data_IF_414624090958
#
_entry.id   IF_414624090958
#
_cell.length_a   1.000
_cell.length_b   1.000
_cell.length_c   1.000
_cell.angle_alpha   90.00
_cell.angle_beta   90.00
_cell.angle_gamma   90.00
#
_symmetry.space_group_name_H-M   'P 1'
#
loop_
_entity.id
_entity.type
_entity.pdbx_description
1 polymer ?
#
# COMPACT_ATOMS: atom_id res chain seq x y z
N UNK A 1 53.21 60.07 7.74
CA UNK A 1 53.52 58.26 7.48
C UNK A 1 51.95 58.21 8.03
N UNK A 2 50.68 58.16 7.42
CA UNK A 2 49.28 57.48 7.53
C UNK A 2 48.70 56.70 6.37
N UNK A 3 48.97 55.47 6.83
CA UNK A 3 48.67 54.35 6.07
C UNK A 3 47.48 54.06 6.44
N UNK A 4 46.79 54.50 4.90
CA UNK A 4 45.15 54.18 4.45
C UNK A 4 44.99 52.74 4.46
N UNK A 5 44.43 52.17 5.49
CA UNK A 5 44.21 50.59 5.65
C UNK A 5 42.71 50.60 4.73
N UNK A 6 42.99 49.61 4.22
CA UNK A 6 42.60 49.83 3.17
C UNK A 6 40.82 48.91 2.98
N UNK A 7 39.83 49.08 3.76
CA UNK A 7 38.65 48.88 4.05
C UNK A 7 37.52 47.79 3.10
N UNK A 8 38.50 47.41 1.79
CA UNK A 8 37.68 46.94 0.32
C UNK A 8 38.11 45.18 0.44
N UNK A 9 39.19 45.13 1.06
CA UNK A 9 39.89 43.46 0.82
C UNK A 9 39.24 42.92 2.07
N UNK A 10 38.73 42.93 3.14
CA UNK A 10 38.58 42.23 4.39
C UNK A 10 36.84 42.36 4.21
N UNK A 11 36.06 43.06 3.69
CA UNK A 11 34.58 43.50 3.08
C UNK A 11 34.46 43.06 2.04
N UNK A 12 35.30 42.33 0.83
CA UNK A 12 35.30 41.29 -0.09
C UNK A 12 35.26 39.75 0.55
N UNK A 13 36.38 39.69 1.60
CA UNK A 13 36.58 38.21 1.71
C UNK A 13 35.53 37.96 2.84
N UNK A 14 34.68 38.67 3.49
CA UNK A 14 33.47 38.62 3.91
C UNK A 14 32.24 38.16 3.04
N UNK A 15 31.95 38.92 2.53
CA UNK A 15 30.95 38.71 0.91
C UNK A 15 31.30 37.44 0.17
N UNK A 16 32.98 36.77 0.39
CA UNK A 16 33.09 35.43 -0.24
C UNK A 16 32.74 34.35 0.68
N UNK A 17 33.28 34.57 2.18
CA UNK A 17 32.31 33.55 2.65
C UNK A 17 31.26 33.38 3.24
N UNK A 18 30.72 34.53 3.20
CA UNK A 18 29.33 34.46 3.10
C UNK A 18 28.23 33.98 2.04
N UNK A 19 28.59 34.08 0.81
CA UNK A 19 28.24 33.94 -0.43
C UNK A 19 28.51 31.89 -0.57
N UNK A 20 29.20 31.62 -0.07
CA UNK A 20 30.59 30.40 0.13
C UNK A 20 29.42 30.08 1.21
N UNK A 21 29.37 29.74 2.50
CA UNK A 21 28.19 29.60 3.70
C UNK A 21 27.03 29.47 3.17
N UNK A 22 26.40 30.29 2.36
CA UNK A 22 24.95 30.30 1.57
C UNK A 22 25.16 29.28 0.65
N UNK A 23 26.39 29.06 -0.56
CA UNK A 23 26.06 27.70 -1.33
C UNK A 23 26.39 26.67 -1.29
N UNK A 24 26.96 26.26 -0.03
CA UNK A 24 26.96 24.70 0.47
C UNK A 24 26.04 24.81 1.66
N UNK A 25 24.95 25.51 1.95
CA UNK A 25 23.84 24.93 2.81
C UNK A 25 22.55 25.27 1.82
N UNK A 26 22.37 25.74 0.94
CA UNK A 26 21.64 25.39 -0.23
C UNK A 26 21.94 24.45 -0.96
N UNK A 27 23.41 23.66 -1.13
CA UNK A 27 23.12 22.34 -1.78
C UNK A 27 23.23 21.32 -0.82
N UNK A 28 23.15 21.36 0.91
CA UNK A 28 22.94 20.53 1.79
C UNK A 28 21.49 20.67 2.18
N UNK A 29 20.41 21.70 1.49
CA UNK A 29 19.13 21.35 1.34
C UNK A 29 18.73 21.09 -0.10
N UNK A 30 19.49 20.36 -1.03
CA UNK A 30 19.13 19.61 -1.91
C UNK A 30 19.02 18.49 -2.00
N UNK A 31 17.57 18.15 -1.94
CA UNK A 31 17.44 16.67 -1.77
C UNK A 31 18.31 16.00 -2.66
N UNK A 32 19.26 14.93 -1.69
CA UNK A 32 20.08 14.21 -2.75
C UNK A 32 19.20 13.24 -3.44
N UNK A 33 19.74 13.28 -4.59
CA UNK A 33 19.32 12.34 -5.98
C UNK A 33 18.76 10.76 -5.37
N UNK A 34 19.84 10.37 -4.61
CA UNK A 34 19.12 8.73 -3.77
C UNK A 34 17.98 9.37 -3.09
N UNK A 35 17.34 9.95 -2.14
CA UNK A 35 16.46 9.87 -1.71
C UNK A 35 15.17 10.61 -2.39
N UNK A 36 15.05 11.13 -3.75
CA UNK A 36 14.44 11.25 -5.04
C UNK A 36 13.75 9.66 -5.48
N UNK A 37 15.35 8.82 -5.95
CA UNK A 37 14.83 7.49 -6.34
C UNK A 37 14.54 6.69 -5.40
N UNK A 38 14.83 6.77 -4.23
CA UNK A 38 13.62 6.02 -3.21
C UNK A 38 12.99 6.18 -3.01
N UNK A 39 12.34 7.49 -2.70
CA UNK A 39 10.61 7.96 -2.92
C UNK A 39 9.97 7.11 -4.48
N UNK A 40 10.68 7.35 -5.07
CA UNK A 40 10.02 6.92 -6.57
C UNK A 40 9.90 5.05 -6.91
N UNK A 41 11.10 4.77 -6.36
CA UNK A 41 10.66 2.97 -6.03
C UNK A 41 9.74 2.89 -4.84
N UNK A 42 9.49 3.46 -3.83
CA UNK A 42 8.72 3.26 -2.98
C UNK A 42 6.99 3.51 -3.42
N UNK A 43 7.06 4.63 -3.85
CA UNK A 43 6.03 4.53 -4.93
C UNK A 43 5.51 4.17 -5.78
N UNK A 44 6.22 3.61 -6.91
CA UNK A 44 6.29 2.09 -7.37
C UNK A 44 5.95 1.02 -6.91
N UNK A 45 6.45 0.37 -6.17
CA UNK A 45 5.96 -0.29 -5.09
C UNK A 45 4.71 -0.82 -4.33
N UNK A 46 4.40 0.67 -4.09
CA UNK A 46 2.89 1.24 -3.56
C UNK A 46 1.57 0.91 -4.46
N UNK A 47 1.94 1.45 -5.60
CA UNK A 47 1.45 0.75 -6.78
C UNK A 47 1.20 -0.63 -7.49
N UNK A 48 2.09 -1.02 -7.01
CA UNK A 48 2.14 -2.61 -7.58
C UNK A 48 1.14 -3.23 -6.57
N UNK A 49 1.51 -3.41 -5.38
CA UNK A 49 0.73 -3.34 -4.09
C UNK A 49 -0.80 -3.16 -4.71
N UNK A 50 -1.02 -2.41 -4.54
CA UNK A 50 -2.72 -1.71 -4.65
C UNK A 50 -3.32 -2.14 -5.95
N UNK A 51 -2.70 -2.02 -6.84
CA UNK A 51 -2.73 -3.51 -8.19
C UNK A 51 -2.90 -4.41 -7.74
N UNK A 52 -2.21 -4.92 -7.29
CA UNK A 52 -1.98 -6.68 -6.86
C UNK A 52 -3.68 -6.59 -5.50
N UNK A 53 -3.89 -5.78 -4.80
CA UNK A 53 -5.26 -5.89 -4.12
C UNK A 53 -6.48 -5.67 -5.25
N UNK A 54 -6.34 -5.10 -6.43
CA UNK A 54 -7.45 -5.21 -7.17
C UNK A 54 -7.99 -3.86 -7.55
N UNK A 55 -6.97 -2.83 -6.92
CA UNK A 55 -7.45 -0.69 -7.31
C UNK A 55 -7.11 -1.39 -8.91
N UNK A 56 -8.13 -0.24 -9.28
CA UNK A 56 -7.82 0.10 -10.62
C UNK A 56 -7.13 1.29 -10.32
N UNK A 57 -5.68 1.66 -10.54
CA UNK A 57 -4.96 2.30 -10.71
C UNK A 57 -5.11 2.57 -12.58
N UNK A 58 -5.95 4.06 -13.00
CA UNK A 58 -6.52 4.02 -14.13
C UNK A 58 -5.60 4.83 -14.88
N UNK A 59 -4.57 5.61 -14.48
CA UNK A 59 -3.75 6.14 -15.26
C UNK A 59 -2.53 6.12 -14.14
N UNK A 60 -1.24 6.04 -14.81
CA UNK A 60 0.41 5.94 -14.27
C UNK A 60 0.27 7.69 -13.96
N UNK A 61 0.63 7.68 -12.44
CA UNK A 61 1.17 9.10 -12.16
C UNK A 61 2.23 10.23 -13.32
N UNK A 62 1.58 10.75 -13.65
CA UNK A 62 2.29 12.04 -14.09
C UNK A 62 2.96 12.71 -13.18
N UNK A 63 4.00 12.74 -12.77
CA UNK A 63 4.60 13.21 -12.12
C UNK A 63 4.93 14.79 -12.38
N UNK A 64 3.34 15.61 -11.72
CA UNK A 64 2.51 17.09 -11.90
C UNK A 64 3.79 17.59 -10.81
N UNK A 65 4.67 18.80 -11.15
CA UNK A 65 4.76 19.68 -10.34
C UNK A 65 3.85 20.71 -9.74
N UNK A 66 2.65 20.52 -10.15
CA UNK A 66 1.57 21.27 -9.52
C UNK A 66 1.29 20.74 -8.14
N UNK A 67 0.34 21.72 -7.12
CA UNK A 67 -0.45 21.16 -5.72
C UNK A 67 -1.29 19.68 -6.15
N UNK A 68 -1.42 19.41 -5.50
CA UNK A 68 -2.39 18.50 -5.63
C UNK A 68 -3.83 18.94 -5.12
N UNK A 69 -5.21 18.94 -6.09
CA UNK A 69 -6.24 19.65 -6.32
C UNK A 69 -7.03 18.78 -4.62
N UNK A 70 -7.37 20.21 -4.53
CA UNK A 70 -8.23 20.18 -3.33
C UNK A 70 -9.92 19.03 -3.24
N UNK A 71 -9.68 19.11 -2.27
CA UNK A 71 -11.38 17.88 -1.90
C UNK A 71 -12.68 18.47 -2.83
N UNK A 72 -12.40 20.14 -2.33
CA UNK A 72 -13.76 20.72 -3.56
C UNK A 72 -13.73 20.50 -4.90
N UNK A 73 -11.95 20.52 -5.52
CA UNK A 73 -11.57 20.65 -6.73
C UNK A 73 -11.85 19.04 -6.93
N UNK A 74 -11.44 17.75 -6.49
CA UNK A 74 -12.01 17.01 -6.41
C UNK A 74 -13.39 16.35 -6.50
N UNK A 75 -14.37 17.21 -5.68
CA UNK A 75 -15.63 16.70 -5.70
C UNK A 75 -16.05 17.37 -7.10
N UNK A 76 -15.66 18.55 -7.65
CA UNK A 76 -16.02 19.37 -8.71
C UNK A 76 -15.48 18.46 -10.01
N UNK A 77 -14.58 17.73 -10.17
CA UNK A 77 -14.00 16.80 -11.28
C UNK A 77 -14.90 15.46 -11.34
N UNK A 78 -15.32 15.03 -10.05
CA UNK A 78 -15.67 13.58 -10.16
C UNK A 78 -17.20 14.18 -10.15
N UNK A 79 -17.97 14.97 -10.43
CA UNK A 79 -19.03 15.35 -10.71
C UNK A 79 -18.99 15.69 -12.42
N UNK A 80 -18.33 16.08 -12.99
CA UNK A 80 -17.52 16.44 -14.27
C UNK A 80 -17.80 15.17 -15.18
N UNK A 81 -16.86 14.49 -14.25
CA UNK A 81 -16.10 12.97 -15.03
C UNK A 81 -17.96 11.94 -14.78
N UNK A 82 -19.11 12.85 -14.15
CA UNK A 82 -20.11 11.48 -14.33
C UNK A 82 -20.82 12.02 -15.32
N UNK A 83 -21.17 13.26 -15.77
CA UNK A 83 -21.65 13.93 -16.61
C UNK A 83 -21.15 13.69 -18.05
N UNK A 84 -19.80 13.63 -17.97
CA UNK A 84 -18.70 13.50 -19.21
C UNK A 84 -19.20 12.14 -19.67
N UNK A 85 -19.18 10.61 -19.22
CA UNK A 85 -18.92 9.42 -18.91
C UNK A 85 -21.10 9.20 -19.27
N UNK A 86 -22.06 10.39 -19.51
CA UNK A 86 -23.37 10.07 -19.46
C UNK A 86 -23.50 9.20 -18.63
N UNK A 87 -23.36 9.13 -17.14
CA UNK A 87 -24.13 8.63 -16.23
C UNK A 87 -25.09 9.21 -15.15
N UNK A 88 -24.75 10.33 -16.13
CA UNK A 88 -25.60 11.54 -15.07
C UNK A 88 -26.37 13.11 -16.09
N UNK A 89 -27.64 13.27 -16.26
CA UNK A 89 -27.93 14.32 -17.07
C UNK A 89 -29.05 15.30 -15.91
N UNK A 90 -28.65 16.38 -16.50
CA UNK A 90 -29.58 17.79 -16.11
C UNK A 90 -30.71 17.59 -17.03
N UNK A 91 -31.92 17.52 -16.52
CA UNK A 91 -33.33 18.01 -16.41
C UNK A 91 -33.43 19.20 -17.18
N UNK A 92 -34.65 19.52 -17.96
CA UNK A 92 -34.74 21.20 -18.49
C UNK A 92 -35.30 22.02 -16.93
N UNK A 93 -35.95 21.09 -15.57
CA UNK A 93 -36.15 21.36 -14.11
C UNK A 93 -34.88 21.93 -13.60
N UNK A 94 -33.70 21.95 -14.22
CA UNK A 94 -32.54 21.67 -13.76
C UNK A 94 -31.69 20.87 -12.25
N UNK A 95 -32.89 19.36 -12.17
CA UNK A 95 -32.60 18.62 -11.60
C UNK A 95 -31.54 17.41 -12.10
N UNK A 96 -30.81 16.98 -11.23
CA UNK A 96 -29.65 15.74 -11.93
C UNK A 96 -30.61 14.63 -11.89
N UNK A 97 -30.68 13.86 -13.03
CA UNK A 97 -31.02 12.37 -13.59
C UNK A 97 -30.24 11.71 -13.52
N UNK A 98 -30.06 10.27 -13.20
CA UNK A 98 -29.53 9.21 -13.59
C UNK A 98 -29.86 8.53 -14.92
N UNK A 99 -28.91 8.37 -15.67
CA UNK A 99 -29.37 7.63 -16.55
C UNK A 99 -29.46 6.42 -16.63
N UNK A 100 -29.69 5.50 -17.79
CA UNK A 100 -29.70 4.01 -17.51
C UNK A 100 -28.35 3.52 -17.55
N UNK A 101 -27.52 4.12 -18.58
CA UNK A 101 -25.99 3.39 -18.50
C UNK A 101 -25.45 4.33 -16.84
N UNK A 102 -25.61 5.27 -16.29
CA UNK A 102 -25.62 5.35 -14.68
C UNK A 102 -25.93 4.21 -13.99
N UNK A 103 -27.57 4.03 -13.64
CA UNK A 103 -27.54 2.55 -13.15
C UNK A 103 -27.22 1.08 -13.33
N UNK A 104 -27.06 1.16 -14.39
CA UNK A 104 -26.05 -0.50 -14.83
C UNK A 104 -24.62 -0.44 -14.46
N UNK A 105 -24.02 0.83 -14.68
CA UNK A 105 -22.59 1.24 -13.74
C UNK A 105 -22.94 0.90 -12.30
N UNK A 106 -23.33 1.66 -11.73
CA UNK A 106 -24.07 1.43 -10.42
C UNK A 106 -24.18 0.23 -9.87
N UNK A 107 -25.02 -0.62 -10.51
CA UNK A 107 -25.59 -2.41 -10.80
C UNK A 107 -24.32 -3.15 -10.66
N UNK A 108 -23.49 -2.41 -11.68
CA UNK A 108 -22.39 -3.69 -11.96
C UNK A 108 -21.30 -3.47 -10.90
N UNK A 109 -21.09 -2.19 -10.25
CA UNK A 109 -20.17 -1.82 -8.78
C UNK A 109 -20.54 -2.53 -7.92
N UNK A 110 -21.58 -2.70 -7.51
CA UNK A 110 -22.50 -3.00 -6.22
C UNK A 110 -22.49 -4.55 -6.32
N UNK A 111 -23.10 -5.14 -7.90
CA UNK A 111 -22.88 -6.88 -7.83
C UNK A 111 -20.96 -7.13 -7.80
N UNK A 112 -20.51 -6.37 -8.43
CA UNK A 112 -19.10 -6.71 -8.13
C UNK A 112 -18.56 -6.79 -6.42
N UNK A 113 -19.34 -5.77 -5.55
CA UNK A 113 -19.42 -5.92 -4.52
C UNK A 113 -19.42 -6.69 -3.73
N UNK A 114 -20.61 -7.27 -4.04
CA UNK A 114 -21.12 -8.63 -3.38
C UNK A 114 -20.73 -10.18 -3.90
N UNK A 115 -19.93 -9.93 -5.19
CA UNK A 115 -19.53 -11.05 -5.49
C UNK A 115 -17.96 -11.27 -5.00
N UNK A 116 -16.79 -10.03 -4.58
CA UNK A 116 -15.78 -9.71 -3.97
C UNK A 116 -16.12 -10.06 -2.51
N UNK A 117 -17.15 -9.70 -1.74
CA UNK A 117 -17.20 -10.50 -0.38
C UNK A 117 -17.68 -11.53 -0.43
N UNK A 118 -18.40 -12.17 -1.48
CA UNK A 118 -18.60 -13.73 -1.47
C UNK A 118 -17.78 -14.74 -1.57
N UNK A 119 -16.63 -14.31 -2.51
CA UNK A 119 -15.36 -15.03 -2.76
C UNK A 119 -14.51 -14.80 -1.60
N UNK A 120 -14.43 -13.67 -0.72
CA UNK A 120 -13.50 -13.50 0.46
C UNK A 120 -13.87 -14.50 1.70
N UNK A 121 -15.23 -14.46 1.71
CA UNK A 121 -16.13 -15.31 2.58
C UNK A 121 -15.74 -16.74 2.22
N UNK A 122 -15.95 -17.11 0.32
CA UNK A 122 -15.28 -18.59 -0.17
C UNK A 122 -13.89 -19.08 0.80
N UNK A 123 -12.98 -18.07 0.34
CA UNK A 123 -11.68 -17.86 0.66
C UNK A 123 -11.21 -18.04 2.21
N UNK A 124 -12.37 -17.83 3.08
CA UNK A 124 -12.11 -17.45 4.34
C UNK A 124 -12.44 -19.37 4.63
N UNK A 125 -13.31 -19.30 4.39
CA UNK A 125 -14.28 -21.28 4.68
C UNK A 125 -13.43 -21.98 4.45
N UNK A 126 -12.93 -21.79 3.41
CA UNK A 126 -11.74 -22.91 2.83
C UNK A 126 -10.49 -23.28 3.86
N UNK A 127 -9.68 -21.93 3.92
CA UNK A 127 -8.63 -22.05 4.82
C UNK A 127 -9.11 -21.93 6.25
N UNK A 128 -10.24 -21.99 6.34
CA UNK A 128 -10.72 -22.65 8.06
C UNK A 128 -10.40 -24.59 7.39
N UNK A 129 -11.29 -24.80 6.83
CA UNK A 129 -11.48 -25.90 6.77
C UNK A 129 -10.13 -27.20 6.10
N UNK A 130 -9.37 -26.47 5.71
CA UNK A 130 -7.73 -26.60 5.80
C UNK A 130 -7.26 -26.70 7.09
N UNK A 131 -6.93 -26.05 7.80
CA UNK A 131 -6.73 -25.29 9.03
C UNK A 131 -7.40 -27.42 9.84
N UNK A 132 -8.40 -27.41 9.96
CA UNK A 132 -9.08 -27.84 10.48
C UNK A 132 -8.89 -29.39 9.94
N UNK A 133 -8.52 -29.66 8.89
CA UNK A 133 -7.76 -31.02 8.29
C UNK A 133 -6.19 -31.49 9.07
N UNK A 134 -5.45 -30.21 8.51
CA UNK A 134 -4.08 -30.22 9.40
C UNK A 134 -4.35 -30.57 10.82
N UNK A 135 -5.08 -29.90 12.06
CA UNK A 135 -5.06 -29.74 13.06
C UNK A 135 -5.40 -31.54 13.26
N UNK A 136 -6.58 -32.38 12.74
CA UNK A 136 -7.10 -33.51 12.53
C UNK A 136 -5.78 -34.25 12.85
N UNK A 137 -5.02 -33.87 11.26
CA UNK A 137 -3.48 -35.10 10.91
C UNK A 137 -2.80 -35.05 11.97
N UNK A 138 -2.07 -34.05 12.60
CA UNK A 138 -1.78 -34.06 13.78
C UNK A 138 -2.02 -34.45 14.82
N UNK A 139 -3.21 -34.08 15.45
CA UNK A 139 -4.01 -35.23 16.07
C UNK A 139 -3.53 -36.48 16.53
N UNK A 140 -4.18 -36.65 15.15
CA UNK A 140 -3.81 -38.32 15.12
C UNK A 140 -2.89 -39.28 14.96
N UNK A 141 -1.98 -38.21 14.18
CA UNK A 141 0.07 -38.67 14.54
C UNK A 141 0.36 -38.92 15.67
N UNK A 142 0.00 -37.64 16.88
CA UNK A 142 0.51 -37.76 18.09
C UNK A 142 -0.60 -38.66 18.73
N UNK A 143 -1.76 -39.29 18.66
CA UNK A 143 -2.35 -40.43 19.19
C UNK A 143 -1.34 -41.51 18.50
N UNK A 144 -1.20 -41.99 17.80
CA UNK A 144 -0.36 -43.06 16.91
C UNK A 144 0.55 -42.90 17.81
N UNK A 145 1.56 -42.34 17.68
CA UNK A 145 3.02 -42.01 18.21
C UNK A 145 2.73 -42.33 19.66
N UNK A 146 1.67 -41.82 20.81
CA UNK A 146 1.47 -41.95 21.78
C UNK A 146 1.47 -43.81 22.17
N UNK A 147 0.24 -44.39 21.23
CA UNK A 147 0.03 -45.52 20.94
C UNK A 147 1.31 -46.74 21.49
N UNK A 148 2.21 -46.37 20.51
CA UNK A 148 3.63 -47.02 20.21
C UNK A 148 4.53 -46.80 21.37
N UNK A 149 4.17 -45.57 21.56
CA UNK A 149 5.43 -45.74 22.88
C UNK A 149 4.98 -46.63 24.36
N UNK A 150 3.75 -46.56 24.24
CA UNK A 150 2.61 -47.10 25.47
C UNK A 150 2.97 -48.66 25.11
N UNK A 151 3.28 -49.06 24.27
CA UNK A 151 3.48 -50.71 23.74
C UNK A 151 4.27 -50.85 23.70
N UNK A 152 5.54 -49.98 23.19
CA UNK A 152 7.20 -49.93 23.61
C UNK A 152 7.36 -50.44 24.95
N UNK A 153 6.49 -49.79 26.01
CA UNK A 153 6.91 -49.68 27.49
C UNK A 153 6.59 -50.62 28.02
N UNK A 154 5.12 -51.10 27.31
CA UNK A 154 4.32 -52.40 28.03
C UNK A 154 5.53 -53.89 27.70
N UNK A 155 5.96 -53.92 25.98
CA UNK A 155 7.12 -54.78 25.79
C UNK A 155 8.25 -54.85 26.80
N UNK A 156 9.18 -54.06 27.01
CA UNK A 156 10.01 -54.00 28.31
C UNK A 156 9.46 -54.40 29.36
N UNK A 157 8.50 -54.09 30.32
CA UNK A 157 8.73 -54.47 31.60
C UNK A 157 8.27 -55.70 31.19
N UNK A 158 7.40 -56.98 30.43
CA UNK A 158 7.06 -57.57 30.35
C UNK A 158 8.32 -58.42 30.07
N UNK A 159 9.19 -58.28 29.30
CA UNK A 159 10.67 -58.78 29.28
C UNK A 159 11.80 -58.62 30.63
N UNK A 160 11.38 -57.86 31.29
CA UNK A 160 12.67 -57.70 32.54
C UNK A 160 11.38 -58.83 33.78
N UNK A 161 10.26 -58.93 33.46
CA UNK A 161 9.40 -59.91 34.49
C UNK A 161 9.85 -61.35 34.22
N UNK A 162 10.38 -60.96 32.80
CA UNK A 162 10.71 -62.51 32.65
C UNK A 162 12.06 -62.94 32.69
N UNK A 163 12.79 -62.54 32.79
CA UNK A 163 14.38 -62.66 33.31
C UNK A 163 14.81 -62.33 34.96
N UNK A 164 13.77 -62.47 35.85
CA UNK A 164 13.63 -62.79 37.11
C UNK A 164 13.04 -64.10 37.06
#
# INVERSE_FOLDING_TARGET
>A
MTEIDNPSKDSDMLIDHLLDAKRKHDEDKNVEKEEVEHLEKGADYLVSFLVGQGVQVSQPKKVTKQKPPGLEELKKKFVENLVEEGYVTVNDSGRTILTENGKKFLDNKTKSADTKVAIAKLKNLQFRNNLDRQNKRMANKAKKGLKTKIKGIKKKISRKSKRR
#
